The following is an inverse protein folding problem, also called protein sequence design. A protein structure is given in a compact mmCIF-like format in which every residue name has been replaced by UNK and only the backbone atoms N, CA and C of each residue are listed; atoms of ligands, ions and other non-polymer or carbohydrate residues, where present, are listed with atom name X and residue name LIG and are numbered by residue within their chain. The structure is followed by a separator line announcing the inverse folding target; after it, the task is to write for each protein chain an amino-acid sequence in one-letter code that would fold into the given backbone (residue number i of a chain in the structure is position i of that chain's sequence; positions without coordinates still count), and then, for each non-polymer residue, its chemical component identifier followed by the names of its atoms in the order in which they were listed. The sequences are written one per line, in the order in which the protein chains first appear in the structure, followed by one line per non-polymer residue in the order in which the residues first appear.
data_IF_505765544240
#
_entry.id   IF_505765544240
#
_cell.length_a   1.000
_cell.length_b   1.000
_cell.length_c   1.000
_cell.angle_alpha   90.00
_cell.angle_beta   90.00
_cell.angle_gamma   90.00
#
_symmetry.space_group_name_H-M   'P 1'
#
loop_
_entity.id
_entity.type
_entity.pdbx_description
1 polymer ?
#
# COMPACT_ATOMS: atom_id res chain seq x y z
N UNK A 1 9.59 -15.02 1.52
CA UNK A 1 8.39 -15.64 2.12
C UNK A 1 8.86 -16.88 2.00
N UNK A 2 9.19 -17.55 2.90
CA UNK A 2 9.68 -18.74 3.72
C UNK A 2 8.97 -19.46 4.03
N UNK A 3 8.40 -20.37 4.89
CA UNK A 3 7.55 -20.94 5.91
C UNK A 3 6.51 -22.48 5.67
N UNK A 4 5.97 -22.94 6.45
CA UNK A 4 5.83 -24.10 6.08
C UNK A 4 4.79 -24.57 4.79
N UNK A 5 5.45 -24.97 3.78
CA UNK A 5 4.37 -25.74 2.74
C UNK A 5 4.51 -24.18 1.78
N UNK A 6 5.97 -23.81 1.48
CA UNK A 6 6.47 -22.58 0.39
C UNK A 6 7.27 -23.58 0.02
N UNK A 7 7.55 -23.42 -1.28
CA UNK A 7 8.99 -23.54 -2.04
C UNK A 7 9.33 -22.64 -2.76
N UNK A 8 10.49 -22.27 -2.77
CA UNK A 8 10.84 -20.82 -3.80
C UNK A 8 11.99 -21.80 -4.92
N UNK A 9 11.81 -21.81 -6.22
CA UNK A 9 12.64 -21.95 -6.72
C UNK A 9 13.05 -20.58 -7.63
N UNK A 10 14.44 -19.83 -7.28
CA UNK A 10 14.92 -18.61 -8.04
C UNK A 10 15.64 -18.97 -9.24
N UNK A 11 15.36 -18.38 -10.19
CA UNK A 11 16.06 -18.50 -11.73
C UNK A 11 17.20 -17.10 -11.75
N UNK A 12 16.19 -16.18 -12.03
CA UNK A 12 17.24 -15.25 -12.45
C UNK A 12 17.28 -13.76 -11.49
N UNK A 13 16.11 -13.93 -10.07
CA UNK A 13 15.72 -13.30 -9.01
C UNK A 13 16.79 -13.03 -7.74
N UNK A 14 18.21 -12.50 -7.84
CA UNK A 14 18.54 -12.05 -7.10
C UNK A 14 19.03 -10.66 -6.76
N UNK A 15 19.31 -10.44 -5.43
CA UNK A 15 19.65 -8.98 -4.86
C UNK A 15 20.56 -7.95 -6.29
N UNK A 16 20.23 -6.78 -6.94
CA UNK A 16 21.12 -6.25 -7.96
C UNK A 16 20.94 -7.00 -10.04
N UNK A 17 20.22 -8.44 -9.56
CA UNK A 17 20.20 -8.77 -11.01
C UNK A 17 19.49 -8.00 -12.26
N UNK A 18 19.91 -7.77 -13.03
CA UNK A 18 20.06 -7.37 -14.19
C UNK A 18 19.17 -8.55 -15.54
N UNK A 19 17.61 -7.84 -15.48
CA UNK A 19 16.61 -8.79 -16.60
C UNK A 19 17.15 -8.57 -17.93
N UNK A 20 17.61 -9.18 -18.58
CA UNK A 20 17.68 -9.75 -20.34
C UNK A 20 16.47 -9.39 -20.46
N UNK A 21 16.48 -9.12 -21.57
CA UNK A 21 15.36 -8.45 -22.61
C UNK A 21 15.26 -9.58 -23.61
N UNK A 22 16.74 -10.90 -23.71
CA UNK A 22 16.66 -12.07 -24.68
C UNK A 22 15.84 -12.99 -24.23
N UNK A 23 15.60 -13.63 -23.33
CA UNK A 23 15.00 -14.63 -22.42
C UNK A 23 13.67 -14.18 -21.93
N UNK A 24 13.21 -15.49 -21.40
CA UNK A 24 11.77 -15.33 -20.99
C UNK A 24 11.72 -14.20 -19.60
N UNK A 25 10.74 -13.71 -19.37
CA UNK A 25 10.42 -12.92 -18.23
C UNK A 25 10.50 -13.37 -16.68
N UNK A 26 10.95 -14.71 -16.46
CA UNK A 26 10.74 -15.69 -15.89
C UNK A 26 11.63 -15.16 -14.80
N UNK A 27 11.00 -14.38 -13.51
CA UNK A 27 12.15 -14.21 -12.28
C UNK A 27 12.16 -15.29 -11.26
N UNK A 28 11.50 -15.70 -10.37
CA UNK A 28 11.07 -17.72 -9.81
C UNK A 28 9.86 -17.87 -9.63
N UNK A 29 9.93 -18.87 -9.27
CA UNK A 29 9.07 -20.38 -9.47
C UNK A 29 8.30 -20.43 -7.86
N UNK A 30 6.95 -20.08 -7.71
CA UNK A 30 6.72 -20.46 -6.19
C UNK A 30 5.54 -21.51 -5.91
N UNK A 31 6.31 -22.61 -5.55
CA UNK A 31 4.98 -23.59 -5.33
C UNK A 31 4.49 -23.38 -3.70
N UNK A 32 3.07 -23.32 -3.45
CA UNK A 32 2.67 -24.03 -1.98
C UNK A 32 2.25 -25.37 -1.85
N UNK A 33 2.25 -26.09 -1.13
CA UNK A 33 1.31 -27.12 -0.62
C UNK A 33 1.00 -26.98 0.94
N UNK A 34 -0.44 -27.65 0.42
CA UNK A 34 -1.25 -27.99 1.87
C UNK A 34 -2.10 -29.18 1.76
N UNK A 35 -2.91 -29.43 2.92
CA UNK A 35 -3.97 -30.54 2.77
C UNK A 35 -5.13 -30.32 1.88
N UNK A 36 -5.52 -29.46 1.78
CA UNK A 36 -6.40 -28.53 0.51
C UNK A 36 -6.09 -27.63 -0.27
N UNK A 37 -6.82 -27.55 -0.95
CA UNK A 37 -6.81 -26.86 -2.25
C UNK A 37 -7.28 -24.85 -2.09
N UNK A 38 -7.81 -25.30 -0.92
CA UNK A 38 -8.31 -23.45 -0.73
C UNK A 38 -6.90 -23.31 0.69
N UNK A 39 -6.36 -23.94 1.41
CA UNK A 39 -5.16 -23.69 2.13
C UNK A 39 -3.83 -23.60 1.13
N UNK A 40 -3.72 -24.59 0.35
CA UNK A 40 -2.58 -24.28 -0.29
C UNK A 40 -2.98 -22.35 -1.51
N UNK A 41 -3.84 -22.47 -1.51
CA UNK A 41 -4.11 -20.79 -2.44
C UNK A 41 -3.83 -19.87 -0.97
N UNK A 42 -4.42 -19.79 0.33
CA UNK A 42 -4.07 -18.84 0.96
C UNK A 42 -2.69 -19.07 1.42
N UNK A 43 -2.09 -19.76 1.40
CA UNK A 43 -0.44 -20.02 1.52
C UNK A 43 0.39 -19.52 0.42
N UNK A 44 -0.31 -19.81 -0.90
CA UNK A 44 0.38 -18.23 -1.80
C UNK A 44 -0.13 -17.25 -1.91
N UNK A 45 -1.01 -17.01 -1.64
CA UNK A 45 -1.65 -15.67 -1.71
C UNK A 45 -1.05 -14.80 -0.69
N UNK A 46 -0.29 -15.13 0.23
CA UNK A 46 0.68 -14.90 1.97
C UNK A 46 1.80 -14.84 1.39
N UNK A 47 2.58 -15.56 0.85
CA UNK A 47 3.67 -15.31 0.19
C UNK A 47 3.77 -14.46 -0.85
N UNK A 48 2.96 -14.36 -2.11
CA UNK A 48 3.01 -13.68 -2.78
C UNK A 48 2.66 -11.82 -2.08
N UNK A 49 1.97 -12.00 -1.67
CA UNK A 49 1.77 -10.16 -0.45
C UNK A 49 2.85 -9.65 0.04
N UNK A 50 4.04 -11.24 0.54
CA UNK A 50 5.08 -11.08 1.45
C UNK A 50 6.26 -10.74 0.44
N UNK A 51 6.26 -11.40 -1.07
CA UNK A 51 7.06 -10.63 -1.92
C UNK A 51 7.52 -8.68 -1.99
N UNK A 52 8.76 -8.38 -2.24
CA UNK A 52 9.13 -7.14 -2.42
C UNK A 52 9.89 -7.27 -3.17
N UNK A 53 9.77 -6.96 -4.47
CA UNK A 53 10.37 -6.63 -5.67
C UNK A 53 10.03 -5.25 -6.57
N UNK A 54 11.50 -4.79 -6.14
CA UNK A 54 11.79 -3.58 -7.24
C UNK A 54 12.74 -3.46 -7.74
N UNK A 55 12.16 -2.09 -9.20
CA UNK A 55 12.89 -2.10 -10.29
C UNK A 55 12.04 -2.44 -11.89
N UNK A 56 11.55 -3.43 -11.69
CA UNK A 56 10.85 -4.18 -12.60
C UNK A 56 9.02 -4.38 -12.12
N UNK A 57 8.23 -4.24 -13.43
CA UNK A 57 6.80 -4.60 -12.91
C UNK A 57 6.74 -6.01 -12.87
N UNK A 58 5.56 -6.73 -12.20
CA UNK A 58 5.71 -8.17 -12.08
C UNK A 58 4.13 -8.68 -12.10
N UNK A 59 3.89 -10.12 -12.55
CA UNK A 59 2.45 -10.22 -12.32
C UNK A 59 1.46 -10.16 -11.36
N UNK A 60 2.55 -10.27 -10.03
CA UNK A 60 1.95 -10.55 -8.75
C UNK A 60 0.41 -10.12 -8.52
N UNK A 61 -0.17 -8.77 -8.60
CA UNK A 61 -1.38 -8.74 -8.55
C UNK A 61 -2.52 -9.56 -9.32
N UNK A 62 -1.98 -9.81 -10.82
CA UNK A 62 -2.49 -10.62 -11.80
C UNK A 62 -3.07 -12.07 -10.62
N UNK A 63 -1.87 -12.79 -10.49
CA UNK A 63 -2.13 -13.95 -9.70
C UNK A 63 -2.95 -13.74 -8.05
N UNK A 64 -2.56 -13.18 -7.47
CA UNK A 64 -3.80 -12.48 -6.70
C UNK A 64 -4.90 -12.62 -6.90
N UNK A 65 -5.32 -11.77 -7.77
CA UNK A 65 -6.36 -11.82 -8.46
C UNK A 65 -7.31 -12.93 -8.37
N UNK A 66 -6.51 -14.23 -9.66
CA UNK A 66 -6.54 -15.11 -9.56
C UNK A 66 -6.69 -16.52 -8.47
N UNK A 67 -5.90 -16.63 -7.54
CA UNK A 67 -5.90 -17.36 -6.29
C UNK A 67 -7.38 -16.76 -5.08
N UNK A 68 -7.82 -15.45 -5.37
CA UNK A 68 -9.08 -15.18 -4.50
C UNK A 68 -10.45 -15.54 -5.21
N UNK A 69 -9.92 -16.40 -6.46
CA UNK A 69 -11.41 -15.96 -7.56
C UNK A 69 -12.25 -17.37 -7.18
N UNK A 70 -13.48 -17.22 -6.67
CA UNK A 70 -14.50 -18.15 -6.43
C UNK A 70 -14.39 -19.75 -6.99
N UNK A 71 -14.35 -19.58 -8.92
CA UNK A 71 -14.05 -21.03 -9.49
C UNK A 71 -12.36 -21.09 -9.34
N UNK A 72 -11.98 -20.61 -9.15
CA UNK A 72 -10.31 -20.94 -8.74
C UNK A 72 -10.82 -21.34 -7.50
N UNK A 73 -10.94 -21.54 -6.49
CA UNK A 73 -10.76 -21.57 -5.10
C UNK A 73 -11.78 -23.21 -5.15
N UNK A 74 -12.74 -23.64 -5.65
CA UNK A 74 -13.49 -24.52 -5.91
C UNK A 74 -13.08 -25.86 -7.30
N UNK A 75 -11.87 -25.01 -7.85
CA UNK A 75 -11.10 -25.91 -9.24
C UNK A 75 -12.21 -26.23 -10.21
N UNK A 76 -13.06 -25.48 -10.17
CA UNK A 76 -14.44 -25.13 -11.26
C UNK A 76 -14.14 -24.17 -12.54
N UNK A 77 -12.72 -24.20 -13.05
CA UNK A 77 -12.04 -23.45 -14.14
C UNK A 77 -11.58 -24.59 -15.57
N UNK A 78 -12.07 -24.12 -16.39
CA UNK A 78 -11.34 -24.51 -17.76
C UNK A 78 -10.41 -23.57 -18.48
N UNK A 79 -10.09 -23.81 -19.62
CA UNK A 79 -8.72 -23.19 -20.44
C UNK A 79 -9.41 -21.83 -20.79
N UNK A 80 -10.75 -21.44 -20.57
CA UNK A 80 -11.19 -20.45 -21.08
C UNK A 80 -11.46 -19.44 -20.27
N UNK A 81 -11.41 -19.85 -18.95
CA UNK A 81 -11.20 -19.03 -17.24
C UNK A 81 -10.84 -17.93 -17.57
N UNK A 82 -10.00 -17.36 -17.91
CA UNK A 82 -9.05 -16.11 -17.84
C UNK A 82 -10.19 -15.37 -19.34
N UNK A 83 -10.51 -15.24 -20.21
CA UNK A 83 -11.19 -15.12 -21.12
C UNK A 83 -12.40 -14.72 -21.01
N UNK A 84 -12.90 -15.34 -20.04
CA UNK A 84 -14.36 -15.04 -19.17
C UNK A 84 -14.52 -14.54 -18.18
N UNK A 85 -13.34 -14.01 -17.31
CA UNK A 85 -13.04 -13.32 -16.61
C UNK A 85 -12.25 -11.90 -16.79
N UNK A 86 -12.70 -11.02 -17.34
CA UNK A 86 -11.99 -10.02 -17.81
C UNK A 86 -11.48 -8.78 -16.36
N UNK A 87 -12.64 -9.23 -15.63
CA UNK A 87 -12.08 -8.60 -13.93
C UNK A 87 -11.17 -9.01 -13.07
N UNK A 88 -10.31 -10.19 -13.74
CA UNK A 88 -9.23 -10.44 -13.46
C UNK A 88 -7.77 -9.36 -13.60
N UNK A 89 -7.89 -8.80 -14.50
CA UNK A 89 -7.01 -7.78 -14.91
C UNK A 89 -7.38 -6.23 -14.40
N UNK A 90 -8.28 -5.73 -13.74
CA UNK A 90 -8.45 -4.92 -13.04
C UNK A 90 -7.45 -5.17 -11.60
N UNK A 91 -6.77 -4.30 -11.89
CA UNK A 91 -5.80 -4.53 -10.70
C UNK A 91 -5.58 -3.15 -9.48
N UNK A 92 -5.58 -3.57 -8.35
CA UNK A 92 -5.38 -2.14 -7.18
C UNK A 92 -4.00 -1.76 -7.93
N UNK A 93 -3.83 -0.50 -7.44
CA UNK A 93 -2.28 -0.01 -7.25
C UNK A 93 -1.99 -0.38 -5.91
N UNK A 94 -0.78 -0.81 -5.59
CA UNK A 94 -0.29 -1.22 -4.55
C UNK A 94 0.81 0.17 -4.13
N UNK A 95 0.04 0.62 -2.88
CA UNK A 95 0.87 2.00 -2.51
C UNK A 95 2.35 1.79 -1.81
N UNK A 96 3.47 2.81 -2.42
CA UNK A 96 4.72 2.68 -2.63
C UNK A 96 4.74 3.63 -1.43
N UNK A 97 4.83 4.13 -0.44
CA UNK A 97 5.01 4.82 0.62
C UNK A 97 6.33 5.05 1.10
N UNK A 98 7.14 4.00 1.21
CA UNK A 98 8.04 3.87 2.14
C UNK A 98 9.42 4.19 1.35
N UNK A 99 9.42 4.13 -0.33
CA UNK A 99 10.05 4.26 -1.27
C UNK A 99 9.62 6.06 -1.59
N UNK A 100 8.49 6.60 -2.02
CA UNK A 100 8.06 7.81 -1.92
C UNK A 100 8.95 8.67 -0.96
N UNK A 101 8.44 8.56 0.25
CA UNK A 101 9.09 8.85 1.57
C UNK A 101 10.75 8.88 1.24
N UNK A 102 11.84 7.68 1.30
CA UNK A 102 13.08 7.87 1.21
C UNK A 102 13.73 9.10 -0.22
N UNK A 103 12.57 8.25 -1.55
CA UNK A 103 13.15 9.64 -2.64
C UNK A 103 12.56 10.90 -2.20
N UNK A 104 11.63 11.28 -1.62
CA UNK A 104 12.19 12.88 -0.98
C UNK A 104 12.69 13.15 -0.38
N UNK A 105 13.01 12.70 1.04
CA UNK A 105 14.50 13.03 1.80
C UNK A 105 15.86 12.41 1.05
N UNK A 106 16.00 11.26 0.01
CA UNK A 106 17.31 11.89 -0.54
C UNK A 106 17.25 12.95 -1.48
N UNK A 107 16.25 13.37 -2.57
CA UNK A 107 15.91 14.58 -2.89
C UNK A 107 16.66 15.83 -2.53
N UNK A 108 15.86 16.13 -1.35
CA UNK A 108 16.31 17.46 -0.54
C UNK A 108 17.48 16.86 0.04
N UNK A 109 18.17 16.14 0.51
CA UNK A 109 19.66 15.94 1.28
C UNK A 109 20.34 16.28 -0.11
N UNK A 110 20.46 15.81 -0.99
CA UNK A 110 21.28 15.80 -2.49
C UNK A 110 21.06 17.12 -3.01
N UNK A 111 20.00 17.94 -3.04
CA UNK A 111 19.80 19.11 -4.15
C UNK A 111 18.75 19.98 -2.82
N UNK A 112 19.06 19.80 -2.00
CA UNK A 112 18.04 20.56 -1.08
C UNK A 112 16.69 20.84 -1.26
N UNK A 113 16.05 21.53 -0.51
CA UNK A 113 14.53 21.87 -0.60
C UNK A 113 14.54 22.99 -1.61
N UNK A 114 13.07 22.69 -2.46
CA UNK A 114 12.73 23.77 -2.88
C UNK A 114 12.37 25.22 -2.78
N UNK A 115 12.02 25.10 -0.95
CA UNK A 115 12.02 26.62 -0.27
C UNK A 115 13.09 26.54 0.05
N UNK A 116 14.22 27.47 -0.03
CA UNK A 116 15.13 27.63 1.39
C UNK A 116 14.73 28.53 1.99
N UNK A 117 15.07 28.08 3.74
CA UNK A 117 14.97 28.70 4.83
C UNK A 117 15.28 30.58 4.19
N UNK A 118 14.71 31.17 5.23
CA UNK A 118 14.94 33.06 5.09
C UNK A 118 15.97 33.42 5.71
N UNK A 119 16.82 32.42 6.55
CA UNK A 119 17.74 32.42 7.65
C UNK A 119 18.67 31.06 7.12
N UNK A 120 20.11 30.73 7.38
CA UNK A 120 20.90 29.86 7.40
C UNK A 120 21.25 29.70 9.51
N UNK A 121 20.51 29.69 10.44
CA UNK A 121 20.22 28.96 11.59
C UNK A 121 20.02 27.79 10.93
N UNK A 122 20.41 26.89 11.60
CA UNK A 122 19.82 25.64 11.52
C UNK A 122 18.51 25.36 12.71
N UNK A 123 17.37 24.70 12.70
CA UNK A 123 16.44 24.60 12.97
C UNK A 123 16.73 23.72 15.09
N UNK A 124 16.43 24.49 15.82
CA UNK A 124 16.82 22.97 17.11
C UNK A 124 16.04 22.26 17.03
N UNK A 125 16.85 21.14 17.23
CA UNK A 125 16.63 20.13 17.95
C UNK A 125 15.85 19.55 19.18
N UNK A 126 14.81 20.41 19.11
CA UNK A 126 13.72 20.12 19.94
C UNK A 126 12.56 18.85 19.52
N UNK A 127 11.86 17.92 20.47
CA UNK A 127 11.10 17.13 20.21
C UNK A 127 10.02 17.93 20.88
N UNK A 128 8.93 18.38 20.30
CA UNK A 128 7.73 19.30 20.68
C UNK A 128 6.95 18.34 22.03
N UNK A 129 6.90 18.58 22.97
CA UNK A 129 5.82 18.09 23.81
C UNK A 129 3.90 18.51 23.51
N UNK A 130 3.67 16.99 23.03
CA UNK A 130 2.02 17.19 22.91
C UNK A 130 1.54 17.41 24.23
N UNK A 131 0.60 18.50 24.27
CA UNK A 131 -0.07 18.56 26.20
C UNK A 131 -1.00 17.29 26.17
N UNK A 132 -1.38 16.59 27.15
CA UNK A 132 -2.57 15.43 27.24
C UNK A 132 -4.14 16.00 27.47
N UNK A 133 -4.79 16.40 26.36
CA UNK A 133 -5.63 16.61 26.78
C UNK A 133 -6.64 15.62 26.16
N UNK A 134 -7.79 15.18 27.26
CA UNK A 134 -8.51 14.08 27.29
C UNK A 134 -9.95 14.51 26.26
N UNK A 135 -10.10 13.82 25.55
CA UNK A 135 -11.23 13.86 24.21
C UNK A 135 -12.50 14.67 24.91
N UNK A 136 -12.85 13.78 26.36
CA UNK A 136 -13.99 14.53 26.85
C UNK A 136 -14.21 15.71 27.19
N UNK A 137 -12.97 16.65 27.55
CA UNK A 137 -13.09 18.11 27.81
C UNK A 137 -13.09 19.08 26.87
N UNK A 138 -13.45 18.44 25.42
CA UNK A 138 -13.59 19.35 24.34
C UNK A 138 -15.30 19.72 24.66
N UNK A 139 -15.32 21.16 24.83
CA UNK A 139 -16.56 22.03 24.61
C UNK A 139 -16.90 22.20 23.47
N UNK A 140 -18.42 22.22 22.98
CA UNK A 140 -19.07 22.43 21.89
C UNK A 140 -18.55 23.66 21.46
N UNK A 141 -18.27 23.68 20.29
CA UNK A 141 -17.42 24.77 19.23
C UNK A 141 -18.63 25.01 18.44
N UNK A 142 -18.03 26.56 17.56
CA UNK A 142 -18.85 26.87 16.48
C UNK A 142 -19.15 26.14 15.34
N UNK A 143 -18.16 24.57 15.13
CA UNK A 143 -17.95 24.10 14.21
C UNK A 143 -19.65 23.27 14.32
N UNK A 144 -19.76 22.59 15.49
CA UNK A 144 -21.15 21.96 16.19
C UNK A 144 -22.48 22.94 15.59
N UNK A 145 -22.19 24.21 15.66
CA UNK A 145 -23.59 25.24 15.68
C UNK A 145 -23.66 25.02 14.00
N UNK A 146 -22.32 25.35 13.33
CA UNK A 146 -22.74 25.56 12.08
C UNK A 146 -23.29 24.09 11.45
N UNK A 147 -22.36 23.00 11.51
CA UNK A 147 -23.31 21.87 11.29
C UNK A 147 -24.79 20.97 11.93
N UNK A 148 -25.18 21.64 13.02
CA UNK A 148 -26.47 21.37 13.39
C UNK A 148 -27.37 22.33 12.84
N UNK A 149 -27.19 23.66 13.17
CA UNK A 149 -28.41 24.63 12.62
C UNK A 149 -28.12 25.40 11.46
N UNK A 150 -27.40 25.45 10.84
CA UNK A 150 -26.67 26.01 9.52
C UNK A 150 -25.85 27.50 9.65
N UNK A 151 -25.64 28.02 8.02
CA UNK A 151 -24.76 29.28 8.15
C UNK A 151 -25.15 30.51 8.83
N UNK A 152 -26.45 30.75 8.74
CA UNK A 152 -27.24 31.16 9.37
C UNK A 152 -27.46 31.74 10.87
N UNK A 153 -27.91 30.68 11.14
CA UNK A 153 -28.15 30.34 12.96
C UNK A 153 -26.65 30.69 13.44
N UNK A 154 -25.39 30.23 12.87
CA UNK A 154 -24.48 30.30 13.46
C UNK A 154 -23.85 31.65 13.33
N UNK A 155 -24.31 32.57 11.86
CA UNK A 155 -23.99 34.40 11.95
C UNK A 155 -25.01 34.76 13.10
N UNK A 156 -25.82 34.40 13.67
CA UNK A 156 -26.40 35.01 14.17
C UNK A 156 -26.02 34.79 15.89
N UNK A 157 -25.43 33.41 16.20
CA UNK A 157 -24.69 33.17 17.16
C UNK A 157 -23.45 33.82 17.41
N UNK A 158 -22.68 33.97 16.57
CA UNK A 158 -21.46 34.86 16.90
C UNK A 158 -21.61 36.54 16.58
N UNK A 159 -22.63 37.25 15.81
CA UNK A 159 -23.22 38.22 16.38
C UNK A 159 -23.79 38.45 17.69
N UNK A 160 -24.51 37.75 18.55
CA UNK A 160 -24.91 37.65 19.40
C UNK A 160 -23.94 37.05 20.70
N UNK A 161 -22.84 36.54 20.51
CA UNK A 161 -21.26 36.72 21.69
C UNK A 161 -20.85 37.60 21.76
N UNK A 162 -21.03 37.59 23.60
CA UNK A 162 -20.43 39.16 24.08
C UNK A 162 -18.91 39.24 23.40
#
# INVERSE_FOLDING_TARGET
AEGFGIRIDSASAYTDAIISPHYDSLLVKVIARARTHQEACSKMVRALREFRIRGVKTNIPFLLNVLNHPQFLEGSITTSFLDENPALFKFVPSQNRAQKLLNYISEVMVNGPLTPLGTDLQPMDIKPQLPLIKKKDRPDGWRQVIKQSGPQAFAKAVRNHP
#
